data_IF_712958852852
#
_entry.id   IF_712958852852
#
_cell.length_a   1.000
_cell.length_b   1.000
_cell.length_c   1.000
_cell.angle_alpha   90.00
_cell.angle_beta   90.00
_cell.angle_gamma   90.00
#
_symmetry.space_group_name_H-M   'P 1'
#
loop_
_entity.id
_entity.type
_entity.pdbx_description
1 polymer ?
#
# COMPACT_ATOMS: atom_id res chain seq x y z
N UNK A 1 3.41 6.40 5.23
CA UNK A 1 4.07 5.63 5.36
C UNK A 1 5.71 6.62 6.36
N UNK A 2 6.08 5.99 7.57
CA UNK A 2 6.98 7.04 7.86
C UNK A 2 8.28 7.20 7.42
N UNK A 3 8.64 6.79 6.41
CA UNK A 3 9.39 7.24 5.43
C UNK A 3 9.22 7.60 3.75
N UNK A 4 8.07 8.47 3.55
CA UNK A 4 7.70 9.55 2.70
C UNK A 4 7.61 8.00 1.45
N UNK A 5 6.93 6.73 1.84
CA UNK A 5 6.55 5.63 1.28
C UNK A 5 5.21 5.73 0.97
N UNK A 6 4.30 5.82 0.17
CA UNK A 6 2.72 5.80 0.18
C UNK A 6 3.01 4.39 -0.57
N UNK A 7 1.75 3.37 -0.90
CA UNK A 7 0.85 2.35 -1.23
C UNK A 7 -0.11 2.43 -1.34
N UNK A 8 -0.35 2.07 -2.28
CA UNK A 8 -1.90 2.75 -2.91
C UNK A 8 -1.96 0.65 -4.29
N UNK A 9 -3.31 0.28 -3.21
CA UNK A 9 -3.39 -1.24 -3.67
C UNK A 9 -5.21 -1.02 -3.19
N UNK A 10 -5.54 -2.24 -3.70
CA UNK A 10 -7.01 -3.02 -3.59
C UNK A 10 -6.99 -3.54 -1.72
N UNK A 11 -7.83 -2.88 -0.75
CA UNK A 11 -7.58 -3.37 0.37
C UNK A 11 -8.34 -4.77 0.60
N UNK A 12 -8.40 -5.61 0.83
CA UNK A 12 -8.92 -7.39 1.04
C UNK A 12 -9.62 -7.52 2.52
N UNK A 13 -8.40 -7.05 3.30
CA UNK A 13 -8.81 -6.97 4.99
C UNK A 13 -7.69 -6.29 5.88
N UNK A 14 -7.60 -6.22 7.30
CA UNK A 14 -6.59 -6.17 8.15
C UNK A 14 -7.23 -6.76 9.59
N UNK A 15 -6.14 -7.08 9.84
CA UNK A 15 -6.06 -7.92 11.29
C UNK A 15 -5.43 -6.74 12.76
N UNK A 16 -5.35 -7.50 13.85
CA UNK A 16 -4.64 -6.58 14.96
C UNK A 16 -3.29 -5.83 15.04
N UNK A 17 -2.87 -6.13 13.57
CA UNK A 17 -1.05 -6.36 13.60
C UNK A 17 -1.12 -5.72 12.06
N UNK A 18 -1.83 -5.95 10.93
CA UNK A 18 -1.89 -6.44 9.67
C UNK A 18 -2.54 -6.13 8.62
N UNK A 19 -2.22 -5.82 6.97
CA UNK A 19 -2.98 -5.38 6.39
C UNK A 19 -3.12 -5.78 5.44
N UNK A 20 -3.72 -6.64 4.77
CA UNK A 20 -3.73 -7.43 3.47
C UNK A 20 -4.39 -6.43 1.78
N UNK A 21 -3.25 -6.41 1.26
CA UNK A 21 -3.52 -5.06 0.16
C UNK A 21 -2.87 -6.53 -0.88
N UNK A 22 -3.67 -6.19 -2.25
CA UNK A 22 -3.59 -6.72 -3.57
C UNK A 22 -3.28 -5.57 -4.35
N UNK A 23 -2.59 -5.87 -5.41
CA UNK A 23 -2.01 -4.75 -6.58
C UNK A 23 -1.16 -3.04 -5.72
N UNK A 24 -0.24 -3.45 -5.40
CA UNK A 24 0.41 -2.61 -5.07
C UNK A 24 1.50 -1.74 -6.18
N UNK A 25 1.09 -0.24 -5.77
CA UNK A 25 2.22 0.95 -6.29
C UNK A 25 2.68 1.58 -5.45
N UNK A 26 4.05 1.06 -5.43
CA UNK A 26 4.91 1.93 -4.12
C UNK A 26 5.30 3.55 -4.74
N UNK A 27 5.32 4.37 -4.13
CA UNK A 27 5.91 5.72 -4.77
C UNK A 27 6.75 6.10 -3.34
N UNK A 28 8.11 6.39 -3.88
CA UNK A 28 9.11 6.61 -3.34
C UNK A 28 9.59 8.03 -3.91
N UNK A 29 10.72 8.85 -3.04
CA UNK A 29 11.28 10.23 -3.86
C UNK A 29 12.18 9.80 -4.55
N UNK A 30 12.38 8.61 -5.21
CA UNK A 30 12.86 8.34 -6.20
C UNK A 30 12.22 8.11 -7.06
N UNK A 31 10.96 8.14 -7.24
CA UNK A 31 9.89 7.40 -8.37
C UNK A 31 8.78 6.65 -7.85
N UNK A 32 7.84 6.48 -8.98
CA UNK A 32 6.98 5.13 -8.98
C UNK A 32 7.75 3.89 -9.23
N UNK A 33 7.81 3.21 -8.25
CA UNK A 33 7.75 1.75 -8.48
C UNK A 33 6.14 0.64 -8.79
N UNK A 34 5.82 0.13 -9.72
CA UNK A 34 4.86 -0.28 -9.68
C UNK A 34 5.45 -2.09 -10.05
N UNK A 35 4.68 -2.89 -8.85
CA UNK A 35 5.10 -4.28 -8.29
C UNK A 35 3.66 -4.70 -8.13
N UNK A 36 3.36 -5.84 -9.42
CA UNK A 36 2.49 -6.69 -9.34
C UNK A 36 2.35 -7.71 -8.34
N UNK A 37 2.07 -7.91 -7.48
CA UNK A 37 2.04 -9.37 -6.47
C UNK A 37 0.56 -9.65 -5.95
N UNK A 38 0.00 -10.56 -5.87
CA UNK A 38 -0.90 -11.09 -5.81
C UNK A 38 -1.60 -10.91 -4.31
N UNK A 39 -0.97 -11.10 -3.16
CA UNK A 39 -1.17 -10.57 -1.79
C UNK A 39 0.24 -9.94 -1.23
N UNK A 40 0.05 -9.00 -0.52
CA UNK A 40 0.90 -8.54 0.19
C UNK A 40 0.52 -8.46 1.75
N UNK A 41 1.24 -8.68 2.98
CA UNK A 41 0.94 -7.96 4.14
C UNK A 41 2.06 -7.43 4.92
N UNK A 42 1.31 -5.96 4.84
CA UNK A 42 1.89 -4.63 5.53
C UNK A 42 2.19 -4.48 6.78
N UNK A 43 2.98 -3.93 7.40
CA UNK A 43 3.31 -3.71 9.06
C UNK A 43 2.12 -3.13 9.53
N UNK A 44 1.10 -3.10 10.22
CA UNK A 44 0.27 -1.57 10.79
C UNK A 44 1.07 -0.90 11.47
N UNK A 45 2.42 -1.37 12.02
CA UNK A 45 3.16 -0.05 12.79
C UNK A 45 3.72 0.82 12.20
N UNK A 46 3.65 0.77 10.79
CA UNK A 46 4.36 1.48 9.71
C UNK A 46 3.71 2.33 8.96
N UNK A 47 2.36 2.33 8.63
CA UNK A 47 1.29 2.98 8.62
C UNK A 47 0.50 3.73 9.41
N UNK A 48 0.42 5.33 9.01
CA UNK A 48 0.13 6.10 9.30
C UNK A 48 -1.41 6.46 9.00
N UNK A 49 -1.43 6.53 7.82
CA UNK A 49 -2.85 7.25 7.29
C UNK A 49 -3.50 6.15 6.35
N UNK A 50 -4.38 5.89 6.23
CA UNK A 50 -5.66 5.22 5.21
C UNK A 50 -6.39 5.65 4.99
N UNK A 51 -6.18 6.05 3.12
CA UNK A 51 -7.17 7.01 2.17
C UNK A 51 -7.98 5.67 1.76
N UNK A 52 -9.63 5.72 1.71
CA UNK A 52 -10.32 5.20 1.24
C UNK A 52 -10.81 5.99 -0.03
N UNK A 53 -10.69 5.11 -1.35
CA UNK A 53 -11.08 5.56 -2.79
C UNK A 53 -9.57 6.73 -2.99
N UNK A 54 -8.16 6.20 -2.84
CA UNK A 54 -7.45 6.99 -3.63
C UNK A 54 -7.30 6.57 -5.04
N UNK A 55 -6.61 7.56 -5.76
CA UNK A 55 -5.87 7.37 -6.83
C UNK A 55 -5.49 5.83 -7.71
N UNK A 56 -5.84 4.86 -7.74
CA UNK A 56 -5.80 3.74 -7.91
C UNK A 56 -4.83 3.63 -9.18
N UNK A 57 -4.17 2.41 -9.18
CA UNK A 57 -2.78 2.60 -9.71
C UNK A 57 -3.28 2.12 -11.39
N UNK A 58 -2.94 3.30 -12.26
CA UNK A 58 -3.14 3.31 -13.50
C UNK A 58 -2.67 1.57 -14.00
N UNK A 59 -3.53 0.91 -14.60
CA UNK A 59 -3.64 -0.34 -15.58
C UNK A 59 -2.37 -0.36 -15.96
#
# INVERSE_FOLDING_TARGET
MKNDKEIVGTLLGFDDFYLYVVFCSEITPEGRRITKLDQILLNGNNITMLIPGGEGPEV
#
